data_IF_726802524443
#
_entry.id   IF_726802524443
#
_cell.length_a   1.000
_cell.length_b   1.000
_cell.length_c   1.000
_cell.angle_alpha   90.00
_cell.angle_beta   90.00
_cell.angle_gamma   90.00
#
_symmetry.space_group_name_H-M   'P 1'
#
loop_
_entity.id
_entity.type
_entity.pdbx_description
1 polymer ?
#
# COMPACT_ATOMS: atom_id res chain seq x y z
N UNK A 1 -18.40 -7.08 44.21
CA UNK A 1 -19.02 -6.25 43.60
C UNK A 1 -17.50 -5.79 42.18
N UNK A 2 -17.37 -6.79 41.04
CA UNK A 2 -16.15 -6.67 40.14
C UNK A 2 -16.20 -5.09 39.58
N UNK A 3 -15.64 -4.56 39.51
CA UNK A 3 -15.84 -3.42 38.35
C UNK A 3 -15.66 -3.47 37.32
N UNK A 4 -16.54 -2.92 35.99
CA UNK A 4 -16.58 -2.81 35.29
C UNK A 4 -15.10 -2.71 34.48
N UNK A 5 -14.80 -3.97 33.58
CA UNK A 5 -13.64 -3.54 32.29
C UNK A 5 -14.10 -2.34 31.46
N UNK A 6 -12.93 -1.44 31.49
CA UNK A 6 -12.97 -0.15 30.78
C UNK A 6 -12.35 -0.94 30.00
N UNK A 7 -13.26 -1.13 28.74
CA UNK A 7 -12.81 -1.33 27.31
C UNK A 7 -12.31 -0.43 26.90
N UNK A 8 -10.47 -0.72 26.22
CA UNK A 8 -10.20 0.15 25.44
C UNK A 8 -10.97 0.65 24.19
N UNK A 9 -11.91 1.64 23.83
CA UNK A 9 -12.48 2.27 22.81
C UNK A 9 -12.03 1.64 21.53
N UNK A 10 -13.31 0.75 20.93
CA UNK A 10 -12.85 0.29 19.75
C UNK A 10 -12.22 1.20 18.68
N UNK A 11 -12.10 2.17 18.80
CA UNK A 11 -11.84 3.56 17.91
C UNK A 11 -9.74 3.94 18.25
N UNK A 12 -9.90 3.06 19.00
CA UNK A 12 -8.26 3.08 19.63
C UNK A 12 -7.21 2.08 19.56
N UNK A 13 -7.51 1.05 18.16
CA UNK A 13 -7.39 -0.39 18.20
C UNK A 13 -7.18 -0.23 16.24
N UNK A 14 -5.88 -0.65 15.84
CA UNK A 14 -6.09 -0.41 14.70
C UNK A 14 -5.32 -1.75 14.42
N UNK A 15 -5.81 -2.73 13.94
CA UNK A 15 -5.43 -4.16 13.90
C UNK A 15 -4.85 -4.76 14.32
N UNK A 16 -3.18 -4.42 14.26
CA UNK A 16 -1.86 -4.80 15.43
C UNK A 16 -1.35 -3.60 16.16
N UNK A 17 -1.70 -2.42 15.98
CA UNK A 17 -1.29 -0.94 17.09
C UNK A 17 -2.58 -1.15 18.25
N UNK A 18 -2.19 -0.64 19.39
CA UNK A 18 -2.68 -0.18 20.12
C UNK A 18 -2.50 1.42 20.62
N UNK A 19 -3.65 2.20 20.45
CA UNK A 19 -3.21 3.52 21.08
C UNK A 19 -3.58 4.14 22.51
N UNK A 20 -2.63 4.59 23.25
CA UNK A 20 -3.11 5.00 24.34
C UNK A 20 -3.35 6.74 24.49
N UNK A 21 -4.38 7.07 24.84
CA UNK A 21 -4.47 8.40 24.68
C UNK A 21 -4.07 9.26 25.84
N UNK A 22 -3.22 10.25 25.68
CA UNK A 22 -2.56 10.82 26.60
C UNK A 22 -2.86 12.30 27.46
N UNK A 23 -3.60 12.72 28.05
CA UNK A 23 -3.90 14.27 27.97
C UNK A 23 -2.71 14.84 28.49
N UNK A 24 -2.31 16.12 27.67
CA UNK A 24 -0.97 16.77 27.35
C UNK A 24 -0.41 17.41 28.62
N UNK A 25 -1.63 18.18 29.48
CA UNK A 25 -1.22 18.33 30.75
C UNK A 25 -0.70 17.54 31.88
N UNK A 26 -0.53 16.12 31.66
CA UNK A 26 0.05 15.55 32.95
C UNK A 26 0.70 14.17 32.36
N UNK A 27 1.83 14.70 31.83
CA UNK A 27 3.21 13.29 31.90
C UNK A 27 3.24 12.15 32.27
N UNK A 28 2.74 12.25 33.72
CA UNK A 28 2.49 11.09 34.62
C UNK A 28 1.29 10.08 34.28
N UNK A 29 0.18 11.02 34.06
CA UNK A 29 -1.02 9.82 33.03
C UNK A 29 -0.29 8.90 32.34
N UNK A 30 0.16 9.30 31.47
CA UNK A 30 0.68 8.65 30.31
C UNK A 30 1.61 7.47 30.38
N UNK A 31 2.22 7.52 31.50
CA UNK A 31 3.24 6.70 31.97
C UNK A 31 2.04 5.59 32.93
N UNK A 32 1.37 6.06 33.83
CA UNK A 32 0.40 5.45 33.98
C UNK A 32 -0.75 4.31 33.43
N UNK A 33 -1.20 4.60 32.23
CA UNK A 33 -1.91 4.70 30.96
C UNK A 33 -1.18 3.49 30.47
N UNK A 34 0.21 3.72 29.88
CA UNK A 34 0.55 2.48 29.15
C UNK A 34 1.18 1.30 30.02
N UNK A 35 1.83 1.85 31.89
CA UNK A 35 2.24 0.87 32.46
C UNK A 35 0.85 -0.03 32.93
N UNK A 36 -0.43 0.38 33.35
CA UNK A 36 -1.66 -0.38 32.99
C UNK A 36 -2.04 -0.76 31.84
N UNK A 37 -2.11 -0.86 31.39
CA UNK A 37 -2.47 -1.39 29.72
C UNK A 37 -1.26 -2.81 29.67
N UNK A 38 -0.06 -2.47 29.39
CA UNK A 38 0.81 -3.48 28.96
C UNK A 38 1.15 -4.58 30.60
N UNK A 39 0.18 -4.23 31.65
CA UNK A 39 0.41 -5.11 32.66
C UNK A 39 -0.86 -5.91 32.76
N UNK A 40 -2.08 -5.10 32.26
CA UNK A 40 -3.13 -6.10 31.96
C UNK A 40 -2.86 -7.24 31.00
N UNK A 41 -2.28 -6.25 29.86
CA UNK A 41 -2.07 -7.31 28.30
C UNK A 41 -1.26 -8.79 28.95
N UNK A 42 -0.12 -8.12 29.56
CA UNK A 42 0.80 -9.43 30.43
C UNK A 42 0.04 -10.59 31.13
N UNK A 43 -0.91 -9.90 32.29
CA UNK A 43 -2.16 -10.62 32.58
C UNK A 43 -2.36 -11.47 31.59
N UNK A 44 -2.93 -11.56 30.82
CA UNK A 44 -3.59 -12.57 29.43
C UNK A 44 -2.25 -13.04 28.80
N UNK A 45 -1.22 -12.78 28.89
CA UNK A 45 -0.09 -13.43 28.11
C UNK A 45 0.53 -12.69 26.98
N UNK A 46 -0.13 -11.38 26.75
CA UNK A 46 0.54 -10.74 25.60
C UNK A 46 1.26 -9.93 25.88
N UNK A 47 2.56 -10.40 25.48
CA UNK A 47 3.59 -9.46 26.11
C UNK A 47 3.94 -8.11 24.87
N UNK A 48 4.18 -7.18 25.13
CA UNK A 48 4.18 -6.15 24.20
C UNK A 48 5.86 -5.35 24.37
N UNK A 49 5.90 -4.54 23.07
CA UNK A 49 7.41 -4.12 22.86
C UNK A 49 7.27 -2.80 23.74
N UNK A 50 8.60 -1.90 23.71
CA UNK A 50 8.96 -1.10 24.61
C UNK A 50 7.40 0.16 23.89
N UNK A 51 6.81 0.74 24.64
CA UNK A 51 6.13 2.13 23.93
C UNK A 51 7.14 2.81 23.12
N UNK A 52 6.39 3.25 21.96
CA UNK A 52 7.20 4.51 21.54
C UNK A 52 6.39 5.53 21.67
N UNK A 53 7.04 7.05 21.38
CA UNK A 53 6.33 8.57 21.11
C UNK A 53 5.46 8.62 20.01
N UNK A 54 4.25 8.55 19.77
CA UNK A 54 3.73 8.59 18.60
C UNK A 54 3.93 9.15 17.60
N UNK A 55 4.98 10.58 17.62
CA UNK A 55 6.13 11.13 16.95
C UNK A 55 7.09 10.36 16.28
N UNK A 56 7.45 9.30 16.82
CA UNK A 56 8.42 8.46 16.34
C UNK A 56 7.83 7.27 16.49
N UNK A 57 7.11 6.96 16.22
CA UNK A 57 6.20 5.63 15.40
C UNK A 57 5.65 5.73 13.92
N UNK A 58 6.15 4.78 13.46
CA UNK A 58 5.40 4.46 12.35
C UNK A 58 3.99 3.67 12.19
N UNK A 59 3.18 4.02 11.68
CA UNK A 59 1.76 3.73 11.79
C UNK A 59 1.42 3.65 10.08
N UNK A 60 0.99 2.35 9.43
CA UNK A 60 0.39 1.73 8.73
C UNK A 60 1.19 2.25 6.92
N UNK A 61 2.40 2.44 7.59
CA UNK A 61 3.47 2.83 6.55
C UNK A 61 3.84 4.15 6.40
N UNK A 62 2.99 5.11 7.16
CA UNK A 62 2.67 6.99 7.37
C UNK A 62 3.46 7.15 8.79
N UNK A 63 4.46 8.35 8.42
CA UNK A 63 5.38 8.79 9.32
C UNK A 63 4.34 10.06 10.26
N UNK A 64 4.12 9.83 11.35
CA UNK A 64 3.47 10.40 12.01
C UNK A 64 4.76 12.05 12.69
N UNK A 65 4.66 12.95 12.46
CA UNK A 65 5.37 14.03 13.40
C UNK A 65 3.78 15.31 13.60
N UNK A 66 4.53 15.86 14.61
CA UNK A 66 3.95 17.15 15.59
C UNK A 66 4.33 18.52 14.79
N UNK A 67 3.11 18.84 14.92
CA UNK A 67 3.36 20.21 14.56
C UNK A 67 2.05 21.04 15.16
N UNK A 68 2.61 22.52 15.19
CA UNK A 68 1.68 22.98 15.93
C UNK A 68 0.15 23.37 16.47
N UNK A 69 -0.43 22.60 15.23
CA UNK A 69 -1.86 22.54 14.50
C UNK A 69 -2.03 21.06 15.01
N UNK A 70 -1.25 19.79 16.10
CA UNK A 70 -1.34 19.03 15.88
C UNK A 70 -0.44 17.78 15.49
N UNK A 71 -1.32 16.50 15.09
CA UNK A 71 -0.34 15.20 14.69
C UNK A 71 -0.51 16.05 13.15
N UNK A 72 0.47 15.36 12.48
CA UNK A 72 0.66 15.38 11.23
C UNK A 72 1.14 14.38 10.71
N UNK A 73 0.53 13.63 9.25
CA UNK A 73 0.65 12.00 9.11
C UNK A 73 1.26 12.53 7.45
N UNK A 74 2.30 11.62 6.94
CA UNK A 74 3.01 11.67 5.90
C UNK A 74 3.17 10.32 5.72
N UNK A 75 3.41 10.03 3.90
CA UNK A 75 4.31 9.08 3.17
C UNK A 75 5.53 9.03 4.06
N UNK A 76 6.38 8.05 3.92
CA UNK A 76 7.42 8.13 4.05
C UNK A 76 8.63 9.02 2.93
N UNK A 77 7.99 8.27 1.56
CA UNK A 77 8.70 9.17 0.81
C UNK A 77 7.76 9.86 -0.02
N UNK A 78 8.06 10.74 -0.38
CA UNK A 78 7.53 11.62 -1.37
C UNK A 78 7.74 11.20 -3.07
N UNK A 79 6.45 11.66 -3.84
CA UNK A 79 6.89 11.23 -5.44
C UNK A 79 8.20 11.37 -5.64
N UNK A 80 8.77 12.67 -5.85
CA UNK A 80 10.21 13.07 -6.24
C UNK A 80 11.41 11.98 -5.99
N UNK A 81 10.97 11.72 -4.54
CA UNK A 81 11.67 10.53 -3.46
C UNK A 81 11.59 9.51 -4.30
N UNK A 82 10.47 8.86 -4.55
CA UNK A 82 10.05 7.82 -4.86
C UNK A 82 10.53 7.20 -6.35
N UNK A 83 10.59 8.59 -7.10
CA UNK A 83 10.91 8.18 -8.25
C UNK A 83 12.53 8.35 -8.66
N UNK A 84 13.14 9.08 -7.91
CA UNK A 84 14.61 8.84 -7.58
C UNK A 84 14.92 7.79 -6.99
N UNK A 85 14.43 6.25 -6.39
CA UNK A 85 14.97 5.32 -5.90
C UNK A 85 15.62 4.46 -7.10
N UNK A 86 15.45 4.54 -8.43
CA UNK A 86 16.10 4.10 -9.41
C UNK A 86 16.55 5.07 -10.54
N UNK A 87 17.65 5.72 -10.00
CA UNK A 87 18.82 6.77 -10.85
C UNK A 87 18.97 6.30 -11.85
N UNK A 88 19.19 4.95 -11.95
CA UNK A 88 19.64 4.57 -13.48
C UNK A 88 18.47 3.75 -14.63
N UNK A 89 17.61 4.44 -14.14
CA UNK A 89 16.12 4.29 -14.72
C UNK A 89 16.07 5.49 -15.63
N UNK A 90 16.52 6.78 -14.89
CA UNK A 90 16.96 7.65 -15.81
C UNK A 90 17.83 8.81 -16.67
N UNK A 91 18.79 7.36 -16.58
CA UNK A 91 20.29 7.65 -17.29
C UNK A 91 19.95 7.36 -18.84
N UNK A 92 21.27 8.41 -19.44
CA UNK A 92 20.58 8.10 -21.28
C UNK A 92 21.53 7.73 -21.25
N UNK A 93 22.09 6.01 -22.10
CA UNK A 93 20.61 5.43 -22.40
C UNK A 93 20.35 5.15 -20.87
N UNK A 94 18.92 4.41 -20.61
CA UNK A 94 18.71 3.31 -18.86
C UNK A 94 19.49 2.40 -19.14
N UNK A 95 20.10 2.29 -18.19
CA UNK A 95 20.87 1.06 -17.07
C UNK A 95 20.46 0.49 -15.91
N UNK A 96 19.45 0.01 -16.34
CA UNK A 96 18.70 -0.92 -15.01
C UNK A 96 18.68 -2.27 -15.39
N UNK A 97 18.66 -3.47 -14.39
CA UNK A 97 18.55 -4.70 -14.53
C UNK A 97 17.53 -4.59 -14.30
N UNK A 98 16.73 -6.14 -14.63
CA UNK A 98 15.77 -6.55 -14.58
C UNK A 98 15.05 -7.05 -13.24
N UNK A 99 15.91 -7.06 -12.03
CA UNK A 99 15.78 -7.26 -10.66
C UNK A 99 15.40 -6.16 -10.37
N UNK A 100 16.25 -4.82 -10.58
CA UNK A 100 15.94 -3.00 -9.93
C UNK A 100 14.79 -3.12 -10.67
N UNK A 101 14.59 -2.95 -11.80
CA UNK A 101 13.45 -2.52 -12.74
C UNK A 101 12.20 -3.44 -11.91
N UNK A 102 12.04 -4.71 -11.60
CA UNK A 102 11.03 -5.08 -11.01
C UNK A 102 10.27 -4.75 -9.47
N UNK A 103 11.85 -4.76 -9.04
CA UNK A 103 11.90 -4.14 -7.53
C UNK A 103 11.29 -2.90 -7.47
N UNK A 104 11.91 -1.85 -7.97
CA UNK A 104 11.69 -0.57 -8.72
C UNK A 104 9.85 -0.63 -8.35
N UNK A 105 9.36 -1.44 -9.47
CA UNK A 105 8.32 -1.40 -9.67
C UNK A 105 6.81 -1.60 -8.59
N UNK A 106 7.57 -2.67 -7.64
CA UNK A 106 7.57 -3.08 -6.72
C UNK A 106 7.10 -2.05 -5.62
N UNK A 107 8.09 -0.65 -5.37
CA UNK A 107 7.95 0.30 -4.70
C UNK A 107 6.57 0.64 -4.85
N UNK A 108 6.72 1.72 -6.11
CA UNK A 108 5.87 2.45 -6.70
C UNK A 108 4.57 1.72 -6.50
N UNK A 109 4.55 0.71 -6.65
CA UNK A 109 2.58 0.28 -6.50
C UNK A 109 2.66 -0.40 -5.11
N UNK A 110 3.39 -0.21 -4.14
CA UNK A 110 3.20 -0.20 -2.73
C UNK A 110 2.76 1.06 -2.15
N UNK A 111 3.68 2.06 -2.45
CA UNK A 111 3.53 3.61 -2.10
C UNK A 111 2.49 4.65 -2.88
N UNK A 112 1.93 3.96 -3.86
CA UNK A 112 1.16 4.58 -4.35
C UNK A 112 0.09 3.80 -4.70
N UNK A 113 -1.08 3.62 -3.34
CA UNK A 113 -1.68 2.21 -4.01
C UNK A 113 -3.26 2.50 -4.27
N UNK A 114 -3.27 3.58 -4.76
CA UNK A 114 -4.51 4.17 -4.96
C UNK A 114 -4.63 5.07 -6.61
N UNK A 115 -3.62 4.79 -7.27
CA UNK A 115 -3.41 5.02 -8.35
C UNK A 115 -4.02 4.24 -9.25
N UNK A 116 -5.36 4.05 -9.49
CA UNK A 116 -6.08 2.54 -10.48
C UNK A 116 -5.59 2.36 -11.65
N UNK A 117 -4.94 3.18 -12.29
CA UNK A 117 -3.73 2.68 -13.76
C UNK A 117 -2.62 2.41 -13.54
N UNK A 118 -1.89 2.60 -12.14
CA UNK A 118 -0.56 2.32 -11.99
C UNK A 118 -0.63 0.68 -11.90
N UNK A 119 -1.20 0.16 -10.57
CA UNK A 119 -1.14 -1.30 -10.85
C UNK A 119 -1.39 -2.18 -11.81
N UNK A 120 -2.21 -2.05 -12.83
CA UNK A 120 -2.59 -2.69 -14.28
C UNK A 120 -1.34 -2.51 -14.79
N UNK A 121 -0.67 -1.13 -14.84
CA UNK A 121 0.83 -0.98 -15.44
C UNK A 121 1.88 -1.18 -14.91
N UNK A 122 2.59 -1.68 -13.86
CA UNK A 122 3.19 -2.28 -12.86
C UNK A 122 2.93 -3.59 -13.34
N UNK A 123 1.33 -4.26 -13.31
CA UNK A 123 1.86 -5.59 -13.63
C UNK A 123 1.58 -6.05 -15.04
N UNK A 124 1.55 -4.98 -15.69
CA UNK A 124 1.68 -5.72 -17.40
C UNK A 124 3.18 -5.35 -17.62
N UNK A 125 3.57 -4.57 -16.89
CA UNK A 125 5.62 -4.54 -17.03
C UNK A 125 6.31 -5.65 -16.70
N UNK A 126 5.79 -6.18 -15.37
CA UNK A 126 6.39 -7.16 -14.63
C UNK A 126 5.80 -8.41 -15.45
N UNK A 127 5.12 -8.36 -16.30
CA UNK A 127 4.69 -9.65 -17.42
C UNK A 127 5.33 -9.47 -18.49
N UNK A 128 5.71 -8.54 -19.25
CA UNK A 128 6.63 -8.29 -20.26
C UNK A 128 8.08 -8.83 -19.93
N UNK A 129 8.66 -7.85 -18.64
CA UNK A 129 9.62 -8.55 -17.94
C UNK A 129 9.62 -10.46 -17.96
N UNK A 130 8.57 -10.90 -17.34
CA UNK A 130 7.95 -12.55 -16.80
C UNK A 130 8.84 -13.53 -18.32
N UNK A 131 7.86 -13.12 -19.43
CA UNK A 131 7.95 -13.38 -20.50
C UNK A 131 9.34 -13.42 -21.36
N UNK A 132 10.27 -12.61 -21.24
CA UNK A 132 11.67 -12.39 -21.59
C UNK A 132 12.32 -12.83 -20.93
N UNK A 133 12.51 -13.07 -19.30
CA UNK A 133 13.66 -13.20 -18.75
C UNK A 133 13.00 -14.17 -17.03
N UNK A 134 12.00 -14.65 -16.94
CA UNK A 134 11.50 -15.54 -16.20
C UNK A 134 11.87 -17.11 -16.17
N UNK A 135 12.69 -16.97 -17.27
CA UNK A 135 12.88 -18.96 -17.36
C UNK A 135 14.36 -18.77 -17.11
N UNK A 136 15.18 -17.72 -16.47
CA UNK A 136 16.79 -17.80 -16.36
C UNK A 136 16.80 -17.03 -15.52
N UNK A 137 17.20 -17.44 -14.70
CA UNK A 137 17.80 -16.36 -13.03
C UNK A 137 18.80 -15.38 -13.40
N UNK A 138 20.19 -16.17 -14.53
CA UNK A 138 20.65 -15.19 -15.03
C UNK A 138 20.44 -13.90 -15.60
N UNK A 139 19.26 -13.83 -16.45
CA UNK A 139 18.27 -13.13 -16.69
C UNK A 139 17.93 -11.80 -16.23
N UNK A 140 18.02 -12.37 -14.82
CA UNK A 140 17.44 -10.99 -14.04
C UNK A 140 18.66 -9.68 -13.45
N UNK A 141 19.52 -10.31 -13.65
CA UNK A 141 21.09 -9.38 -13.44
C UNK A 141 21.38 -8.95 -14.78
N UNK A 142 20.66 -8.74 -16.35
CA UNK A 142 20.78 -8.18 -17.55
C UNK A 142 20.19 -7.43 -17.35
N UNK A 143 20.64 -6.34 -18.33
CA UNK A 143 19.14 -4.89 -18.52
C UNK A 143 18.30 -5.10 -19.09
N UNK A 144 17.24 -4.45 -18.90
CA UNK A 144 15.89 -4.60 -19.19
C UNK A 144 16.61 -4.01 -20.81
N UNK A 145 15.26 -4.15 -21.77
CA UNK A 145 15.23 -4.45 -22.72
C UNK A 145 15.05 -2.64 -23.13
N UNK A 146 14.92 -2.32 -24.14
CA UNK A 146 15.33 -0.63 -24.29
C UNK A 146 13.70 -0.01 -24.50
N UNK A 147 12.77 -0.62 -24.88
CA UNK A 147 11.38 -0.91 -25.14
C UNK A 147 11.29 -1.10 -23.60
N UNK A 148 11.27 -2.07 -22.49
CA UNK A 148 11.10 -1.99 -20.71
C UNK A 148 11.26 -0.73 -20.76
N UNK A 149 12.75 -0.18 -21.02
CA UNK A 149 13.31 0.92 -20.33
C UNK A 149 12.30 1.77 -20.44
N UNK A 150 12.36 2.21 -21.56
CA UNK A 150 11.01 3.02 -22.48
C UNK A 150 9.75 3.72 -21.60
N UNK A 151 9.38 2.34 -21.27
CA UNK A 151 7.68 2.27 -20.47
C UNK A 151 8.40 2.69 -19.41
N UNK A 152 9.22 2.20 -18.79
CA UNK A 152 9.42 2.75 -17.39
C UNK A 152 9.44 4.33 -17.02
N UNK A 153 10.17 4.53 -18.56
CA UNK A 153 10.68 6.30 -18.22
C UNK A 153 8.98 6.99 -18.56
N UNK A 154 8.50 6.65 -19.14
CA UNK A 154 6.87 7.05 -19.74
C UNK A 154 6.12 6.98 -17.88
N UNK A 155 5.97 5.77 -17.60
CA UNK A 155 5.84 5.79 -16.34
C UNK A 155 6.03 7.16 -15.58
N UNK A 156 7.21 6.99 -15.44
CA UNK A 156 7.70 8.59 -14.14
C UNK A 156 7.30 9.43 -14.84
N UNK A 157 7.14 10.03 -16.25
CA UNK A 157 6.66 11.25 -16.69
C UNK A 157 4.97 11.35 -16.41
N UNK A 158 4.37 10.12 -16.46
CA UNK A 158 3.14 10.20 -16.48
C UNK A 158 2.81 10.56 -14.91
N UNK A 159 3.33 9.57 -13.84
CA UNK A 159 3.58 10.22 -12.50
C UNK A 159 3.69 11.33 -12.27
N UNK A 160 5.07 12.18 -12.93
CA UNK A 160 4.96 14.17 -12.73
C UNK A 160 3.74 14.79 -13.44
N UNK A 161 3.56 14.40 -14.60
CA UNK A 161 2.42 15.17 -15.66
C UNK A 161 1.13 14.95 -14.16
N UNK A 162 0.52 13.61 -13.89
CA UNK A 162 -0.60 13.68 -12.57
C UNK A 162 -0.63 14.11 -11.70
N UNK A 163 0.73 14.47 -10.54
CA UNK A 163 1.19 14.84 -9.58
C UNK A 163 0.64 13.79 -8.53
N UNK A 164 1.06 13.52 -7.48
CA UNK A 164 1.36 12.75 -6.18
C UNK A 164 -0.23 12.38 -6.33
N UNK A 165 -0.14 11.10 -6.76
CA UNK A 165 -1.96 10.70 -6.68
C UNK A 165 -2.41 10.41 -5.12
N UNK A 166 -1.48 10.44 -4.38
CA UNK A 166 -1.82 9.83 -3.02
C UNK A 166 -1.61 11.16 -1.94
N UNK A 167 -1.99 12.25 -2.58
CA UNK A 167 -1.95 13.52 -1.84
C UNK A 167 -3.42 13.87 -1.13
N UNK A 168 -2.69 14.38 0.27
CA UNK A 168 -3.82 15.05 0.79
C UNK A 168 -4.84 14.10 1.56
N UNK A 169 -5.61 14.10 2.47
CA UNK A 169 -6.35 13.20 3.48
C UNK A 169 -7.20 12.59 2.86
N UNK A 170 -6.97 11.40 2.53
CA UNK A 170 -7.90 9.93 2.31
C UNK A 170 -8.57 10.16 3.46
N UNK A 171 -9.80 10.85 3.37
CA UNK A 171 -11.28 10.52 4.07
C UNK A 171 -12.49 9.77 3.69
N UNK A 172 -13.06 8.73 4.13
CA UNK A 172 -13.70 8.15 3.74
C UNK A 172 -15.33 8.24 4.81
N UNK A 173 -16.19 9.69 3.84
CA UNK A 173 -17.71 9.66 5.01
C UNK A 173 -17.85 8.67 5.81
N UNK A 174 -17.90 8.99 7.11
CA UNK A 174 -18.85 7.79 8.07
C UNK A 174 -19.62 7.13 7.23
N UNK A 175 -19.52 5.77 7.23
CA UNK A 175 -19.76 4.43 7.54
C UNK A 175 -21.65 4.71 7.77
N UNK A 176 -22.59 5.79 7.30
CA UNK A 176 -23.80 5.39 8.16
C UNK A 176 -24.81 6.11 7.44
N UNK A 177 -24.86 7.14 6.84
CA UNK A 177 -25.15 7.91 5.83
C UNK A 177 -25.79 6.93 3.94
N UNK A 178 -26.63 7.17 3.14
CA UNK A 178 -26.66 6.79 2.36
C UNK A 178 -25.28 6.56 1.32
N UNK A 179 -24.45 7.56 1.32
CA UNK A 179 -22.97 7.68 0.86
C UNK A 179 -22.28 6.25 1.32
N UNK A 180 -22.71 5.33 2.16
CA UNK A 180 -22.00 4.22 3.26
C UNK A 180 -22.19 3.57 2.45
N UNK A 181 -22.96 3.13 1.55
CA UNK A 181 -23.01 2.01 0.41
C UNK A 181 -21.49 1.46 -0.39
N UNK A 182 -20.86 0.51 -0.25
CA UNK A 182 -19.67 0.41 -1.10
C UNK A 182 -19.91 -0.62 -2.24
N UNK A 183 -19.42 -0.30 -3.28
CA UNK A 183 -19.93 -1.16 -4.08
C UNK A 183 -18.52 -1.52 -4.92
N UNK A 184 -18.46 -2.90 -4.84
CA UNK A 184 -17.24 -4.18 -5.34
C UNK A 184 -17.35 -4.31 -6.69
N UNK A 185 -16.35 -3.77 -7.46
CA UNK A 185 -16.56 -4.37 -8.88
C UNK A 185 -15.01 -5.36 -9.01
N UNK A 186 -15.31 -6.72 -9.13
CA UNK A 186 -14.56 -7.43 -9.57
C UNK A 186 -14.48 -7.53 -11.32
N UNK A 187 -13.20 -8.09 -12.20
CA UNK A 187 -13.04 -8.30 -13.04
C UNK A 187 -11.67 -9.08 -13.28
N UNK A 188 -11.96 -10.26 -14.57
CA UNK A 188 -11.20 -11.01 -14.82
C UNK A 188 -10.43 -11.38 -15.90
N UNK A 189 -9.52 -11.85 -16.09
CA UNK A 189 -9.03 -12.01 -17.92
C UNK A 189 -8.24 -13.72 -17.54
N UNK A 190 -7.57 -14.07 -18.45
CA UNK A 190 -6.53 -15.28 -18.25
C UNK A 190 -5.32 -14.88 -17.61
N UNK A 191 -5.17 -13.53 -17.82
CA UNK A 191 -3.30 -12.93 -17.27
C UNK A 191 -4.09 -12.47 -15.91
N UNK A 192 -4.79 -11.83 -15.45
CA UNK A 192 -4.96 -11.17 -14.31
C UNK A 192 -6.96 -10.85 -13.75
N UNK A 193 -6.85 -10.66 -12.34
CA UNK A 193 -7.76 -10.57 -11.58
C UNK A 193 -7.51 -9.27 -11.17
N UNK A 194 -8.71 -8.49 -11.26
CA UNK A 194 -8.59 -7.23 -10.53
C UNK A 194 -9.92 -6.87 -9.38
N UNK A 195 -9.80 -6.23 -8.49
CA UNK A 195 -11.12 -5.67 -8.08
C UNK A 195 -10.83 -4.10 -8.09
N UNK A 196 -11.54 -3.41 -7.76
CA UNK A 196 -11.89 -2.03 -7.45
C UNK A 196 -13.27 -1.97 -6.63
N UNK A 197 -12.88 -0.80 -5.40
CA UNK A 197 -14.04 -0.90 -4.52
C UNK A 197 -14.42 0.60 -4.20
N UNK A 198 -15.62 1.42 -4.56
CA UNK A 198 -15.87 2.22 -4.22
C UNK A 198 -17.09 2.73 -3.61
N UNK A 199 -16.76 3.95 -3.00
CA UNK A 199 -18.56 4.83 -3.03
C UNK A 199 -19.50 4.78 -3.84
N UNK A 200 -20.73 5.18 -3.34
CA UNK A 200 -21.82 5.41 -4.39
C UNK A 200 -21.07 6.59 -4.73
N UNK A 201 -20.73 7.16 -4.60
CA UNK A 201 -20.39 8.89 -5.03
C UNK A 201 -19.46 8.68 -5.71
N UNK A 202 -18.49 7.32 -5.77
CA UNK A 202 -17.55 6.89 -7.29
C UNK A 202 -15.71 6.92 -6.66
N UNK A 203 -15.62 7.25 -5.09
CA UNK A 203 -14.68 7.68 -4.69
C UNK A 203 -13.81 5.71 -4.55
N UNK A 204 -12.76 6.09 -4.79
CA UNK A 204 -11.93 4.63 -4.81
C UNK A 204 -11.48 4.70 -3.52
N UNK A 205 -11.62 3.21 -3.00
CA UNK A 205 -11.45 3.11 -1.44
C UNK A 205 -10.29 1.93 -1.56
N UNK A 206 -10.26 0.76 -2.58
CA UNK A 206 -9.49 0.12 -2.29
C UNK A 206 -9.35 -0.26 -3.90
N UNK A 207 -8.11 -0.47 -4.92
CA UNK A 207 -7.43 -0.79 -6.05
C UNK A 207 -6.53 -1.59 -6.07
N UNK A 208 -6.83 -2.87 -6.84
CA UNK A 208 -6.04 -3.89 -6.63
C UNK A 208 -5.92 -5.07 -7.97
N UNK A 209 -4.67 -5.26 -8.41
CA UNK A 209 -4.72 -5.82 -9.30
C UNK A 209 -3.69 -7.11 -9.21
N UNK A 210 -4.29 -8.72 -9.37
CA UNK A 210 -2.67 -9.09 -9.36
C UNK A 210 -2.64 -10.26 -10.52
N UNK A 211 -1.50 -10.71 -11.19
CA UNK A 211 -1.25 -11.54 -12.15
C UNK A 211 -1.78 -13.49 -11.29
N UNK A 212 -2.82 -13.94 -12.26
CA UNK A 212 -2.77 -15.06 -12.02
C UNK A 212 -1.69 -16.07 -11.68
N UNK A 213 -1.47 -17.26 -11.10
CA UNK A 213 -0.79 -18.10 -10.75
C UNK A 213 -0.78 -18.94 -12.18
N UNK A 214 0.18 -19.37 -12.89
CA UNK A 214 0.08 -20.45 -14.29
C UNK A 214 -0.17 -21.54 -13.64
N UNK A 215 -1.07 -21.98 -13.67
CA UNK A 215 -1.41 -23.62 -13.15
C UNK A 215 -0.97 -24.18 -13.94
N UNK A 216 0.66 -25.32 -13.69
CA UNK A 216 1.21 -26.25 -14.81
C UNK A 216 0.08 -27.05 -15.39
N UNK A 217 -1.41 -27.08 -15.09
CA UNK A 217 -2.29 -27.68 -15.65
C UNK A 217 -3.27 -27.26 -16.98
N UNK A 218 -2.23 -26.84 -17.95
CA UNK A 218 -3.22 -26.55 -19.59
C UNK A 218 -3.75 -27.88 -19.51
N UNK A 219 -5.22 -27.58 -19.19
CA UNK A 219 -6.23 -28.37 -19.88
C UNK A 219 -6.95 -27.18 -21.07
N UNK A 220 -6.50 -26.78 -22.08
CA UNK A 220 -7.01 -25.92 -23.05
C UNK A 220 -8.75 -26.30 -22.74
N UNK A 221 -9.25 -25.02 -22.77
CA UNK A 221 -10.85 -25.13 -22.54
C UNK A 221 -11.20 -25.70 -24.25
N UNK A 222 -11.90 -26.91 -24.01
CA UNK A 222 -12.47 -27.37 -25.52
C UNK A 222 -13.75 -26.71 -25.63
N UNK A 223 -14.05 -25.77 -25.55
CA UNK A 223 -14.65 -24.63 -26.10
C UNK A 223 -15.18 -23.40 -25.19
N UNK A 224 -15.05 -22.52 -25.99
CA UNK A 224 -15.90 -21.02 -25.22
C UNK A 224 -17.08 -20.74 -26.27
N UNK A 225 -17.97 -20.60 -25.58
CA UNK A 225 -19.05 -19.36 -26.33
C UNK A 225 -18.88 -18.29 -25.85
N UNK A 226 -19.07 -17.22 -26.37
CA UNK A 226 -18.93 -15.90 -26.07
C UNK A 226 -20.89 -15.61 -25.96
N UNK A 227 -20.98 -14.51 -24.88
CA UNK A 227 -22.53 -14.43 -24.63
C UNK A 227 -22.44 -13.20 -24.44
N UNK A 228 -23.20 -12.23 -25.63
CA UNK A 228 -23.41 -10.64 -25.40
C UNK A 228 -24.32 -10.09 -24.62
#
# INVERSE_FOLDING_TARGET
>A
KVRKSDKIPHNLRYFDDIFVPCKPSEKSSCREGVDSLRNELAANSLFTKAPVPIEKARLLGLVVSKSSDGLTWKRRLDLDQLLAIEPSLLSSPPMITARRFSSWLGVLASFLPVLGWLRPTVSFARHLLGKNIGQDYYKWNQYVPSDIAAYGLRLCEELRRRGDPARGAWVIPKLGDDASRVILWTDSSDIMEGVVMTTTQGDTIIDATWQRKVSKSSRSPKSTVHIN
#
